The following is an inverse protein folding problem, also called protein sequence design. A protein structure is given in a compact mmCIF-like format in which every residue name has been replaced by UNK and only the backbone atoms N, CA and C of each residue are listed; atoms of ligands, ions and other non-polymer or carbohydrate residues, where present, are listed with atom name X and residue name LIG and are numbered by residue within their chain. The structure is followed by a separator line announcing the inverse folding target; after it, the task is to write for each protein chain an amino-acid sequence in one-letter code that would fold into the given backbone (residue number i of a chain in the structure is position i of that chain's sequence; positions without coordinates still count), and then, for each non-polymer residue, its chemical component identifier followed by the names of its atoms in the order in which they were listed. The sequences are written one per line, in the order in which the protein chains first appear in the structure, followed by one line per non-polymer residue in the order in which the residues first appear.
data_IF_015229393302
#
_entry.id   IF_015229393302
#
_cell.length_a   1.000
_cell.length_b   1.000
_cell.length_c   1.000
_cell.angle_alpha   90.00
_cell.angle_beta   90.00
_cell.angle_gamma   90.00
#
_symmetry.space_group_name_H-M   'P 1'
#
loop_
_entity.id
_entity.type
_entity.pdbx_description
1 polymer ?
#
# COMPACT_ATOMS: atom_id res chain seq x y z
N UNK A 1 1.71 8.45 -15.09
CA UNK A 1 0.08 8.26 -14.80
C UNK A 1 -0.35 6.90 -14.90
N UNK A 2 0.07 5.76 -15.42
CA UNK A 2 -0.30 4.15 -15.25
C UNK A 2 0.70 3.70 -13.78
N UNK A 3 1.40 4.14 -13.42
CA UNK A 3 1.69 3.76 -12.09
C UNK A 3 1.06 4.16 -10.55
N UNK A 4 0.88 5.33 -11.20
CA UNK A 4 -0.81 5.77 -9.56
C UNK A 4 -1.50 5.09 -9.84
N UNK A 5 -2.36 4.56 -10.79
CA UNK A 5 -3.26 3.88 -10.84
C UNK A 5 -3.30 2.26 -10.60
N UNK A 6 -1.86 1.44 -10.78
CA UNK A 6 -1.37 0.70 -10.78
C UNK A 6 -1.66 0.33 -9.14
N UNK A 7 -0.32 1.53 -8.13
CA UNK A 7 -0.44 1.36 -7.23
C UNK A 7 -1.67 1.51 -6.25
N UNK A 8 -2.62 2.06 -6.53
CA UNK A 8 -3.77 2.45 -5.91
C UNK A 8 -4.55 1.20 -6.26
N UNK A 9 -4.73 0.54 -7.30
CA UNK A 9 -5.56 -0.81 -7.02
C UNK A 9 -4.90 -1.98 -5.92
N UNK A 10 -3.52 -1.79 -6.16
CA UNK A 10 -2.82 -2.89 -5.02
C UNK A 10 -2.65 -2.45 -3.94
N UNK A 11 -3.15 -1.28 -3.11
CA UNK A 11 -3.40 -0.62 -1.86
C UNK A 11 -4.72 -1.42 -1.75
N UNK A 12 -6.02 -0.95 -2.67
CA UNK A 12 -7.24 -1.31 -2.42
C UNK A 12 -6.91 -3.04 -2.09
N UNK A 13 -6.17 -3.39 -2.80
CA UNK A 13 -6.40 -5.13 -3.11
C UNK A 13 -5.85 -5.75 -1.90
N UNK A 14 -4.47 -5.17 -1.34
CA UNK A 14 -4.15 -5.31 -0.44
C UNK A 14 -4.67 -4.92 1.15
N UNK A 15 -5.88 -4.20 1.41
CA UNK A 15 -6.54 -3.59 2.16
C UNK A 15 -7.31 -4.50 2.39
N UNK A 16 -8.40 -4.97 1.24
CA UNK A 16 -9.22 -5.94 1.65
C UNK A 16 -8.65 -7.16 1.74
N UNK A 17 -7.51 -7.78 1.50
CA UNK A 17 -7.25 -9.16 1.64
C UNK A 17 -7.04 -8.93 2.99
N UNK A 18 -6.31 -7.69 3.58
CA UNK A 18 -5.98 -7.55 4.73
C UNK A 18 -7.14 -7.81 5.93
N UNK A 19 -8.20 -7.15 5.84
CA UNK A 19 -9.62 -7.20 6.07
C UNK A 19 -9.92 -9.23 6.48
N UNK A 20 -10.16 -9.37 5.20
CA UNK A 20 -10.00 -11.05 5.08
C UNK A 20 -9.19 -11.85 5.89
N UNK A 21 -7.99 -11.58 5.81
CA UNK A 21 -6.92 -12.38 6.58
C UNK A 21 -7.38 -12.35 8.24
N UNK A 22 -7.28 -11.11 8.56
CA UNK A 22 -7.89 -10.67 9.86
C UNK A 22 -9.56 -11.53 10.57
N UNK A 23 -10.16 -11.27 9.19
CA UNK A 23 -11.73 -11.96 10.17
C UNK A 23 -11.29 -13.86 10.05
N UNK A 24 -10.71 -13.91 9.11
CA UNK A 24 -10.42 -15.30 9.13
C UNK A 24 -9.15 -16.34 9.67
N UNK A 25 -8.32 -15.27 10.27
CA UNK A 25 -7.82 -15.40 11.04
C UNK A 25 -6.11 -16.33 10.06
N UNK A 26 -6.22 -15.60 8.99
CA UNK A 26 -5.07 -16.12 8.00
C UNK A 26 -3.86 -15.55 7.81
N UNK A 27 -2.65 -16.36 8.72
CA UNK A 27 -1.33 -15.71 8.90
C UNK A 27 -0.90 -16.12 7.76
N UNK A 28 -1.17 -16.36 6.68
CA UNK A 28 0.00 -16.74 5.47
C UNK A 28 -0.53 -15.96 4.42
N UNK A 29 -1.75 -15.52 4.20
CA UNK A 29 -2.01 -14.14 3.43
C UNK A 29 -1.18 -12.91 4.10
N UNK A 30 -0.98 -13.20 5.35
CA UNK A 30 -0.45 -11.71 6.06
C UNK A 30 1.13 -10.84 5.86
N UNK A 31 2.18 -12.26 5.43
CA UNK A 31 3.09 -11.84 5.08
C UNK A 31 3.16 -11.14 3.45
N UNK A 32 2.37 -11.63 2.56
CA UNK A 32 1.92 -10.98 1.17
C UNK A 32 1.54 -9.54 1.27
N UNK A 33 1.22 -9.49 1.91
CA UNK A 33 0.23 -7.73 2.31
C UNK A 33 1.45 -6.91 3.22
N UNK A 34 2.41 -7.23 4.00
CA UNK A 34 3.75 -6.90 4.76
C UNK A 34 4.50 -6.22 3.31
N UNK A 35 4.92 -7.50 2.48
CA UNK A 35 5.50 -7.26 1.41
C UNK A 35 5.32 -6.35 -0.11
N UNK A 36 4.20 -5.82 0.24
CA UNK A 36 3.78 -5.54 -0.62
C UNK A 36 3.47 -4.20 -0.66
N UNK A 37 3.42 -3.63 0.94
CA UNK A 37 3.45 -2.35 1.28
C UNK A 37 4.95 -1.97 0.65
N UNK A 38 5.63 -2.56 0.75
CA UNK A 38 7.30 -2.44 0.49
C UNK A 38 7.21 -2.19 -1.20
N UNK A 39 6.35 -3.22 -2.02
CA UNK A 39 6.53 -2.68 -3.52
C UNK A 39 5.57 -1.19 -3.75
N UNK A 40 4.51 -1.21 -3.36
CA UNK A 40 3.99 0.25 -3.12
C UNK A 40 4.74 1.46 -2.93
N UNK A 41 5.23 1.50 -2.19
CA UNK A 41 6.54 2.92 -1.37
C UNK A 41 7.27 2.91 -2.65
N UNK A 42 7.82 1.55 -3.17
CA UNK A 42 8.23 2.02 -4.45
C UNK A 42 8.24 1.99 -5.80
N UNK A 43 6.99 1.69 -5.56
CA UNK A 43 6.20 2.36 -6.87
C UNK A 43 5.64 4.23 -6.82
N UNK A 44 5.41 4.11 -5.25
CA UNK A 44 5.50 5.37 -4.96
C UNK A 44 6.84 6.56 -4.77
N UNK A 45 7.88 6.13 -4.92
CA UNK A 45 8.89 6.84 -5.71
C UNK A 45 9.26 7.38 -6.90
N UNK A 46 8.87 5.41 -7.84
CA UNK A 46 8.96 6.22 -8.88
C UNK A 46 7.98 7.01 -9.35
N UNK A 47 6.66 7.30 -9.21
CA UNK A 47 5.48 8.45 -9.31
C UNK A 47 6.12 9.42 -9.29
N UNK A 48 6.96 9.74 -8.04
CA UNK A 48 7.53 11.01 -7.97
C UNK A 48 8.55 11.15 -8.78
N UNK A 49 9.56 10.62 -9.12
CA UNK A 49 10.49 10.97 -9.84
C UNK A 49 10.07 11.21 -11.62
N UNK A 50 9.04 10.28 -11.68
CA UNK A 50 8.32 10.16 -13.16
C UNK A 50 7.70 11.40 -13.29
N UNK A 51 6.37 12.14 -12.12
CA UNK A 51 5.90 13.18 -12.43
C UNK A 51 7.06 14.80 -12.46
N UNK A 52 8.13 14.74 -12.28
CA UNK A 52 9.31 16.25 -12.37
C UNK A 52 9.34 15.88 -13.71
N UNK A 53 9.33 14.95 -14.21
CA UNK A 53 10.45 14.73 -15.91
C UNK A 53 8.99 15.11 -16.93
N UNK A 54 7.71 15.12 -16.80
CA UNK A 54 6.68 15.01 -17.36
C UNK A 54 6.16 16.35 -17.95
N UNK A 55 6.83 16.52 -19.66
CA UNK A 55 6.43 18.13 -20.10
C UNK A 55 5.26 18.81 -19.78
N UNK A 56 5.51 20.36 -19.08
CA UNK A 56 4.59 21.05 -18.95
C UNK A 56 3.51 21.11 -17.38
N UNK A 57 3.83 20.04 -16.89
CA UNK A 57 3.31 20.00 -15.48
C UNK A 57 3.77 21.31 -14.83
N UNK A 58 2.86 21.86 -14.39
CA UNK A 58 2.83 22.96 -13.31
C UNK A 58 3.18 22.36 -11.63
N UNK A 59 3.82 23.12 -10.79
CA UNK A 59 3.82 22.66 -9.28
C UNK A 59 2.54 22.38 -8.56
N UNK A 60 1.17 23.25 -8.97
CA UNK A 60 -0.05 22.66 -8.35
C UNK A 60 -0.46 21.24 -8.75
N UNK A 61 -0.17 20.58 -10.08
CA UNK A 61 -0.12 19.32 -10.69
C UNK A 61 0.44 18.57 -10.24
N UNK A 62 1.95 18.67 -10.07
CA UNK A 62 2.87 18.05 -9.21
C UNK A 62 2.36 17.89 -7.68
N UNK A 63 2.17 18.82 -7.03
CA UNK A 63 1.48 19.04 -5.65
C UNK A 63 0.05 17.53 -5.64
N UNK A 64 -0.46 17.83 -6.58
CA UNK A 64 -1.84 16.96 -6.56
C UNK A 64 -1.48 15.46 -7.11
N UNK A 65 -0.64 15.04 -7.57
CA UNK A 65 0.29 13.69 -7.78
C UNK A 65 0.69 13.15 -6.37
N UNK A 66 1.22 14.13 -5.88
CA UNK A 66 2.49 13.68 -4.45
C UNK A 66 1.18 13.54 -3.43
N UNK A 67 0.17 14.40 -3.10
CA UNK A 67 -0.77 14.01 -2.44
C UNK A 67 -1.38 12.54 -2.72
N UNK A 68 -1.80 12.06 -3.71
CA UNK A 68 -2.79 11.04 -4.17
C UNK A 68 -1.86 10.05 -3.59
N UNK A 69 -0.37 9.79 -4.30
CA UNK A 69 0.73 8.66 -3.84
C UNK A 69 0.82 8.82 -2.41
N UNK A 70 0.81 9.92 -1.47
CA UNK A 70 0.84 9.83 -0.25
C UNK A 70 -0.32 9.13 0.54
N UNK A 71 -1.38 9.12 -0.26
CA UNK A 71 -2.81 8.57 0.33
C UNK A 71 -2.89 7.16 -0.19
N UNK A 72 -2.35 6.78 -1.31
CA UNK A 72 -1.77 5.41 -1.87
C UNK A 72 -1.24 4.87 -0.28
N UNK A 73 -0.15 5.27 -0.50
CA UNK A 73 0.86 4.43 0.41
C UNK A 73 0.35 4.24 1.97
N UNK A 74 -0.57 5.00 2.48
CA UNK A 74 -1.38 5.27 3.58
C UNK A 74 -2.27 4.24 3.74
N UNK A 75 -2.50 4.03 2.50
CA UNK A 75 -3.68 2.81 2.94
C UNK A 75 -3.36 1.33 2.81
N UNK A 76 -1.88 1.31 1.71
CA UNK A 76 -0.72 0.28 2.17
C UNK A 76 -0.47 -0.39 3.40
N UNK A 77 0.00 1.13 3.92
CA UNK A 77 0.37 1.01 5.51
C UNK A 77 -0.78 0.20 6.24
N UNK A 78 -1.61 0.74 6.56
CA UNK A 78 -2.89 0.12 7.05
C UNK A 78 -3.21 -1.24 6.75
N UNK A 79 -3.22 -1.96 5.83
CA UNK A 79 -3.62 -2.98 5.35
C UNK A 79 -1.95 -4.14 6.16
N UNK A 80 -0.88 -3.82 6.03
CA UNK A 80 0.40 -4.12 6.63
C UNK A 80 -0.02 -4.09 8.44
N UNK A 81 0.00 -2.86 9.12
CA UNK A 81 -0.51 -2.82 10.41
C UNK A 81 -1.67 -4.02 10.39
N UNK A 82 -3.18 -3.87 9.92
CA UNK A 82 -3.57 -4.92 10.05
C UNK A 82 -3.14 -6.38 9.76
N UNK A 83 -2.28 -6.72 8.47
CA UNK A 83 -1.99 -8.12 9.03
C UNK A 83 -0.92 -8.38 9.56
N UNK A 84 -0.12 -7.50 10.54
CA UNK A 84 0.64 -7.71 11.43
C UNK A 84 -0.10 -8.20 12.99
N UNK A 85 -0.85 -7.04 13.09
CA UNK A 85 -1.93 -7.55 14.19
C UNK A 85 -2.79 -9.20 13.87
N UNK A 86 -2.93 -9.52 12.56
CA UNK A 86 -3.29 -10.86 12.75
C UNK A 86 -2.19 -12.01 13.26
N UNK A 87 -0.75 -11.71 12.60
CA UNK A 87 0.35 -12.28 12.88
C UNK A 87 0.84 -12.63 14.70
N UNK A 88 0.57 -11.16 14.94
CA UNK A 88 1.04 -11.21 16.51
C UNK A 88 -0.35 -12.03 17.24
N UNK A 89 -1.63 -11.86 16.74
CA UNK A 89 -2.86 -12.68 17.63
C UNK A 89 -2.51 -14.17 17.53
N UNK A 90 -1.72 -14.85 16.75
CA UNK A 90 -1.74 -16.34 15.71
C UNK A 90 -0.63 -16.69 17.03
N UNK A 91 0.45 -15.72 17.66
CA UNK A 91 1.40 -16.06 18.55
C UNK A 91 1.30 -16.41 19.90
N UNK A 92 0.10 -15.89 20.47
CA UNK A 92 -0.46 -15.58 21.44
C UNK A 92 -1.90 -16.81 21.92
N UNK A 93 -2.40 -16.85 20.85
CA UNK A 93 -3.34 -18.07 20.85
C UNK A 93 -2.10 -19.74 20.59
N UNK A 94 -0.94 -19.62 20.82
CA UNK A 94 0.00 -20.97 21.15
C UNK A 94 -0.15 -21.07 22.07
N UNK A 95 -0.72 -22.75 22.60
CA UNK A 95 -0.31 -23.22 23.92
C UNK A 95 1.16 -23.20 24.43
#
# INVERSE_FOLDING_TARGET
MKLIFVSGTEAIDSHDKAVKSFLSKDVTSCNEIIERQREIEKLGREISSQSFLIPHMNAVAICAVCSIRDSIERIAEWAANIAESVILRSYEEKP
#
